data_IF_022630963218
#
_entry.id   IF_022630963218
#
_cell.length_a   1.000
_cell.length_b   1.000
_cell.length_c   1.000
_cell.angle_alpha   90.00
_cell.angle_beta   90.00
_cell.angle_gamma   90.00
#
_symmetry.space_group_name_H-M   'P 1'
#
loop_
_entity.id
_entity.type
_entity.pdbx_description
1 polymer ?
#
# COMPACT_ATOMS: atom_id res chain seq x y z
N UNK A 1 -0.20 -9.31 -2.98
CA UNK A 1 -0.19 -8.57 -4.76
C UNK A 1 0.03 -6.95 -4.15
N UNK A 2 1.15 -6.19 -4.65
CA UNK A 2 0.60 -4.57 -4.19
C UNK A 2 -0.41 -4.62 -4.66
N UNK A 3 -1.28 -3.41 -3.90
CA UNK A 3 -2.57 -2.93 -4.15
C UNK A 3 -2.65 -2.08 -5.20
N UNK A 4 -3.17 -2.11 -6.19
CA UNK A 4 -3.56 -1.28 -7.47
C UNK A 4 -4.37 0.19 -7.19
N UNK A 5 -3.48 1.19 -7.67
CA UNK A 5 -3.58 2.11 -7.41
C UNK A 5 -4.21 3.31 -8.40
N UNK A 6 -5.22 4.01 -8.16
CA UNK A 6 -5.74 4.90 -9.41
C UNK A 6 -4.98 6.30 -9.27
N UNK A 7 -4.40 6.72 -9.79
CA UNK A 7 -3.21 7.95 -9.16
C UNK A 7 -2.47 9.17 -10.52
N UNK A 8 -2.88 10.20 -10.75
CA UNK A 8 -2.54 11.23 -12.05
C UNK A 8 -0.94 11.34 -11.46
N UNK A 9 -0.41 10.47 -10.11
CA UNK A 9 0.81 10.99 -10.33
C UNK A 9 1.79 9.55 -9.64
N UNK A 10 2.66 8.84 -10.17
CA UNK A 10 3.56 8.04 -9.94
C UNK A 10 5.05 8.61 -10.01
N UNK A 11 5.84 7.69 -8.97
CA UNK A 11 7.25 7.99 -9.21
C UNK A 11 7.58 6.56 -9.62
N UNK A 12 8.45 6.19 -10.52
CA UNK A 12 9.22 5.31 -11.33
C UNK A 12 10.75 5.51 -11.27
N UNK A 13 11.52 4.45 -10.98
CA UNK A 13 13.30 4.69 -11.47
C UNK A 13 13.41 4.16 -13.27
N UNK A 14 13.46 4.87 -13.74
CA UNK A 14 13.63 4.84 -15.06
C UNK A 14 15.34 4.30 -15.32
N UNK A 15 15.76 3.66 -16.58
CA UNK A 15 16.57 3.06 -16.90
C UNK A 15 16.64 3.53 -18.59
N UNK A 16 17.37 4.88 -18.81
CA UNK A 16 17.29 5.92 -20.04
C UNK A 16 17.95 5.50 -20.49
N UNK A 17 17.73 5.05 -21.98
CA UNK A 17 18.96 4.66 -23.31
C UNK A 17 18.92 6.14 -23.69
N UNK A 18 18.04 6.77 -23.72
CA UNK A 18 18.12 8.49 -24.45
C UNK A 18 17.95 9.64 -23.02
N UNK A 19 18.20 10.87 -23.36
CA UNK A 19 18.35 11.56 -22.40
C UNK A 19 17.04 12.14 -22.28
N UNK A 20 16.09 11.84 -21.15
CA UNK A 20 14.92 12.73 -20.89
C UNK A 20 15.01 13.85 -20.26
N UNK A 21 14.62 14.65 -20.46
CA UNK A 21 14.62 16.84 -19.99
C UNK A 21 13.39 16.51 -18.54
N UNK A 22 13.80 17.47 -17.61
CA UNK A 22 13.65 18.00 -16.76
C UNK A 22 11.90 18.42 -17.50
N UNK A 23 10.56 18.22 -17.19
CA UNK A 23 9.38 18.46 -17.50
C UNK A 23 9.38 18.07 -18.71
N UNK A 24 9.76 17.63 -19.16
CA UNK A 24 9.24 16.89 -20.44
C UNK A 24 8.60 16.18 -21.18
N UNK A 25 7.07 16.48 -22.03
CA UNK A 25 6.16 15.90 -22.48
C UNK A 25 6.17 14.24 -22.94
N UNK A 26 5.80 13.26 -22.51
CA UNK A 26 6.64 11.87 -22.96
C UNK A 26 4.88 11.25 -22.71
N UNK A 27 5.09 9.62 -23.27
CA UNK A 27 4.27 9.43 -23.49
C UNK A 27 4.72 7.74 -22.99
N UNK A 28 4.03 7.68 -21.86
CA UNK A 28 3.96 6.36 -20.69
C UNK A 28 2.59 5.37 -20.96
N UNK A 29 3.83 3.71 -21.36
CA UNK A 29 3.22 2.57 -21.69
C UNK A 29 3.15 1.88 -20.23
N UNK A 30 2.20 1.44 -19.95
CA UNK A 30 1.66 0.46 -19.28
C UNK A 30 0.77 -0.61 -19.13
N UNK A 31 1.11 -1.38 -18.97
CA UNK A 31 0.05 -2.78 -19.75
C UNK A 31 -0.59 -2.45 -20.88
N UNK A 32 -1.27 -2.51 -21.22
CA UNK A 32 -1.96 -2.19 -22.41
C UNK A 32 -2.65 -0.67 -22.59
N UNK A 33 -2.13 -0.07 -21.78
CA UNK A 33 -2.48 1.77 -21.76
C UNK A 33 -1.42 2.21 -21.81
N UNK A 34 -1.70 3.42 -22.80
CA UNK A 34 -1.06 4.37 -22.97
C UNK A 34 -1.57 5.92 -22.54
N UNK A 35 -0.61 6.97 -22.12
CA UNK A 35 -0.90 8.36 -21.35
C UNK A 35 -0.05 8.90 -21.87
N UNK A 36 -0.70 10.69 -22.50
CA UNK A 36 0.41 11.97 -22.17
C UNK A 36 0.87 12.12 -20.98
N UNK A 37 2.27 11.91 -20.46
CA UNK A 37 2.36 12.74 -19.10
C UNK A 37 4.01 13.24 -19.41
N UNK A 38 3.96 14.41 -17.89
CA UNK A 38 4.73 15.19 -18.16
C UNK A 38 6.13 14.41 -17.28
N UNK A 39 7.15 13.94 -17.33
CA UNK A 39 8.11 13.66 -16.39
C UNK A 39 9.31 14.76 -15.51
N UNK A 40 8.51 14.41 -14.72
CA UNK A 40 9.64 15.67 -13.85
C UNK A 40 10.71 14.75 -13.28
N UNK A 41 12.26 15.27 -13.02
CA UNK A 41 13.14 14.68 -12.16
C UNK A 41 13.39 14.78 -10.79
N UNK A 42 13.49 13.74 -10.25
CA UNK A 42 13.45 14.05 -9.18
C UNK A 42 15.55 13.27 -8.53
N UNK A 43 15.30 12.55 -8.78
CA UNK A 43 16.58 12.27 -8.58
C UNK A 43 17.52 11.78 -10.18
N UNK A 44 18.80 11.32 -10.18
CA UNK A 44 19.26 10.70 -11.21
C UNK A 44 18.59 9.81 -11.96
N UNK A 45 17.96 8.60 -11.63
CA UNK A 45 17.08 7.81 -11.85
C UNK A 45 15.69 7.24 -11.54
N UNK A 46 15.17 8.75 -10.24
CA UNK A 46 14.04 8.56 -9.92
C UNK A 46 13.05 9.77 -10.62
N UNK A 47 11.91 9.27 -11.51
CA UNK A 47 11.29 10.57 -11.53
C UNK A 47 9.79 9.93 -12.04
N UNK A 48 9.24 11.23 -11.08
CA UNK A 48 7.48 11.78 -11.37
C UNK A 48 7.11 11.86 -11.94
N UNK A 49 6.24 11.17 -12.82
CA UNK A 49 5.40 11.43 -13.82
C UNK A 49 3.71 11.23 -13.63
N UNK A 50 3.16 12.58 -14.16
CA UNK A 50 2.13 13.27 -14.24
C UNK A 50 2.17 13.40 -15.02
N UNK A 51 0.07 12.52 -15.10
CA UNK A 51 -0.59 12.73 -16.28
C UNK A 51 -2.30 13.32 -16.15
N UNK A 52 -2.56 13.34 -17.04
CA UNK A 52 -4.18 14.09 -17.01
C UNK A 52 -4.91 13.12 -16.65
N UNK A 53 -4.77 12.12 -17.69
CA UNK A 53 -5.56 10.87 -17.35
C UNK A 53 -5.08 10.09 -16.09
N UNK A 54 -5.48 9.62 -15.63
CA UNK A 54 -5.24 8.59 -14.32
C UNK A 54 -4.46 7.30 -14.45
N UNK A 55 -3.18 6.89 -13.88
CA UNK A 55 -2.62 5.97 -13.89
C UNK A 55 -3.76 4.67 -13.29
N UNK A 56 -3.78 3.16 -13.77
CA UNK A 56 -3.78 2.54 -13.18
C UNK A 56 -2.60 1.13 -12.80
N UNK A 57 -1.94 1.52 -11.83
CA UNK A 57 -0.75 1.13 -11.52
C UNK A 57 -0.95 0.58 -9.82
N UNK A 58 0.35 -0.13 -9.75
CA UNK A 58 0.64 -0.96 -8.64
C UNK A 58 2.16 -0.37 -8.21
N UNK A 59 2.99 -0.48 -7.02
CA UNK A 59 4.24 -0.67 -6.92
C UNK A 59 4.65 -1.97 -7.86
N UNK A 60 6.18 -1.34 -8.09
CA UNK A 60 6.39 -2.40 -8.61
C UNK A 60 5.91 -2.99 -10.24
N UNK A 61 5.22 -2.29 -10.64
CA UNK A 61 4.46 -2.43 -12.51
C UNK A 61 5.76 -1.55 -13.05
N UNK A 62 5.67 -1.74 -14.10
CA UNK A 62 6.62 -1.55 -15.43
C UNK A 62 5.75 -1.11 -16.27
N UNK A 63 7.01 0.26 -16.53
CA UNK A 63 6.36 1.66 -17.21
C UNK A 63 7.17 1.29 -18.66
N UNK A 64 6.89 1.65 -19.55
CA UNK A 64 7.56 1.89 -20.68
C UNK A 64 7.91 3.75 -20.94
N UNK A 65 8.18 4.58 -21.39
CA UNK A 65 8.62 6.14 -21.60
C UNK A 65 9.08 6.23 -23.01
N UNK A 66 8.43 6.85 -24.14
CA UNK A 66 8.57 7.27 -25.53
C UNK A 66 8.27 8.66 -25.60
N UNK A 67 8.98 9.10 -25.74
CA UNK A 67 9.02 10.47 -26.56
C UNK A 67 7.79 10.47 -27.59
N UNK A 68 7.20 11.63 -27.47
CA UNK A 68 6.18 12.53 -28.41
C UNK A 68 6.83 12.92 -29.69
N UNK A 69 7.39 13.24 -29.77
CA UNK A 69 8.40 14.35 -31.14
C UNK A 69 9.78 14.78 -30.53
N UNK A 70 10.38 14.32 -31.58
CA UNK A 70 10.31 12.93 -33.01
C UNK A 70 9.83 11.21 -31.84
N UNK A 71 9.08 10.74 -32.92
CA UNK A 71 9.09 9.45 -31.97
C UNK A 71 9.98 8.55 -31.63
N UNK A 72 10.29 8.29 -30.13
CA UNK A 72 11.28 7.73 -29.87
C UNK A 72 10.70 6.75 -28.36
N UNK A 73 11.74 5.43 -28.55
CA UNK A 73 11.85 5.10 -26.84
C UNK A 73 12.75 5.61 -26.19
N UNK A 74 12.55 6.27 -25.49
CA UNK A 74 13.88 7.05 -23.61
C UNK A 74 14.22 5.96 -23.02
N UNK A 75 13.46 4.97 -22.80
CA UNK A 75 13.66 3.78 -22.07
C UNK A 75 12.62 2.98 -21.22
N UNK A 76 12.64 2.56 -19.81
CA UNK A 76 11.85 1.67 -19.17
C UNK A 76 11.91 1.80 -17.30
N UNK A 77 10.95 1.09 -17.13
CA UNK A 77 11.29 1.54 -15.43
C UNK A 77 10.29 0.47 -14.91
N UNK A 78 10.45 0.95 -13.13
CA UNK A 78 9.46 0.59 -12.30
C UNK A 78 9.21 1.16 -11.41
N UNK A 79 7.85 1.44 -11.15
CA UNK A 79 6.83 2.30 -10.62
C UNK A 79 7.11 2.10 -9.16
N UNK A 80 7.69 2.97 -8.48
CA UNK A 80 7.93 2.77 -7.19
C UNK A 80 7.22 3.51 -5.90
N UNK A 81 6.37 4.37 -6.44
CA UNK A 81 5.57 4.78 -5.47
C UNK A 81 4.16 4.95 -6.52
N UNK A 82 3.14 4.64 -6.52
CA UNK A 82 1.60 4.40 -7.29
C UNK A 82 0.99 5.68 -6.76
N UNK A 83 1.05 6.09 -5.98
CA UNK A 83 0.67 7.08 -5.02
C UNK A 83 0.63 8.54 -4.72
N UNK A 84 2.51 8.35 -5.68
CA UNK A 84 3.21 9.90 -5.43
C UNK A 84 2.38 10.91 -4.92
N UNK A 85 2.13 11.55 -3.65
CA UNK A 85 1.79 12.79 -3.47
C UNK A 85 3.18 14.05 -4.08
N UNK A 86 2.45 15.18 -4.58
CA UNK A 86 2.88 16.01 -4.94
C UNK A 86 3.55 16.73 -4.30
N UNK A 87 4.87 16.59 -4.34
CA UNK A 87 6.22 17.43 -3.53
C UNK A 87 5.89 18.63 -3.89
N UNK A 88 5.59 19.61 -3.24
CA UNK A 88 5.86 21.11 -3.33
C UNK A 88 7.13 21.16 -3.69
N UNK A 89 7.59 21.82 -5.15
CA UNK A 89 9.20 21.77 -4.92
C UNK A 89 9.22 23.27 -4.69
N UNK A 90 9.53 23.36 -2.98
CA UNK A 90 9.90 24.30 -2.20
C UNK A 90 11.09 24.26 -2.62
N UNK A 91 12.09 25.53 -2.91
CA UNK A 91 12.41 26.55 -2.71
C UNK A 91 13.90 26.10 -1.99
N UNK A 92 14.42 24.86 -2.84
CA UNK A 92 15.89 23.59 -1.35
C UNK A 92 16.98 25.07 -1.82
N UNK A 93 17.43 25.99 -0.32
CA UNK A 93 18.75 26.72 -1.35
C UNK A 93 19.77 25.27 -0.54
N UNK A 94 20.97 25.45 -1.33
CA UNK A 94 21.92 24.73 -1.20
C UNK A 94 22.56 24.76 0.20
N UNK A 95 22.34 23.29 1.16
CA UNK A 95 22.63 23.54 2.37
C UNK A 95 21.68 23.04 3.29
N UNK A 96 20.20 22.90 3.05
CA UNK A 96 19.55 22.46 3.55
C UNK A 96 19.78 20.95 3.66
N UNK A 97 19.35 20.58 4.95
CA UNK A 97 19.49 19.32 5.20
C UNK A 97 18.84 17.96 5.06
N UNK A 98 19.26 16.95 4.45
CA UNK A 98 18.16 15.83 3.62
C UNK A 98 16.66 15.94 4.36
N UNK A 99 15.61 15.99 3.12
CA UNK A 99 14.41 16.05 3.90
C UNK A 99 14.01 14.53 4.49
N UNK A 100 14.21 14.41 5.80
CA UNK A 100 14.15 12.94 6.57
C UNK A 100 12.18 12.87 6.10
N UNK A 101 11.15 12.99 5.52
CA UNK A 101 10.27 12.33 4.97
C UNK A 101 10.99 11.05 5.49
N UNK A 102 9.68 9.98 5.62
CA UNK A 102 9.86 8.71 5.60
C UNK A 102 9.62 8.40 4.08
N UNK A 103 10.96 8.00 3.54
CA UNK A 103 11.31 7.84 1.87
C UNK A 103 10.70 6.28 2.08
N UNK A 104 10.45 5.80 0.83
CA UNK A 104 10.75 4.41 0.45
C UNK A 104 11.87 3.91 1.30
N UNK A 105 10.94 2.71 1.80
CA UNK A 105 12.26 1.74 2.92
C UNK A 105 13.22 1.71 2.30
N UNK A 106 14.52 1.53 2.74
CA UNK A 106 15.63 1.51 1.89
C UNK A 106 15.67 -0.42 1.01
N UNK A 107 16.45 -0.59 0.23
CA UNK A 107 16.31 -2.06 -0.43
C UNK A 107 16.03 -3.23 0.80
N UNK A 108 15.34 -3.73 0.84
CA UNK A 108 14.70 -4.33 2.37
C UNK A 108 15.98 -4.48 3.79
N UNK A 109 16.20 -3.10 4.05
CA UNK A 109 17.19 -3.50 5.37
C UNK A 109 16.93 -4.60 6.05
N UNK A 110 17.34 -5.18 6.23
CA UNK A 110 17.43 -6.47 7.46
C UNK A 110 16.53 -6.00 8.68
N UNK A 111 15.67 -7.12 8.95
CA UNK A 111 14.80 -6.59 10.12
C UNK A 111 16.26 -6.38 11.07
N UNK A 112 16.60 -5.21 11.85
CA UNK A 112 17.07 -5.81 13.56
C UNK A 112 16.04 -6.51 14.32
N UNK A 113 16.87 -7.11 15.09
CA UNK A 113 16.48 -8.53 16.52
C UNK A 113 14.86 -7.43 17.11
N UNK A 114 15.37 -6.03 17.48
CA UNK A 114 13.93 -5.47 18.16
C UNK A 114 12.55 -5.42 16.78
N UNK A 115 12.63 -5.27 15.98
CA UNK A 115 11.88 -5.14 14.86
C UNK A 115 11.39 -6.93 14.74
N UNK A 116 12.26 -7.76 14.67
CA UNK A 116 11.95 -9.41 14.36
C UNK A 116 11.28 -9.69 15.91
N UNK A 117 11.20 -9.47 16.97
CA UNK A 117 10.93 -9.45 18.33
C UNK A 117 9.29 -8.87 18.33
N UNK A 118 9.20 -7.87 18.03
CA UNK A 118 8.08 -6.76 17.45
C UNK A 118 6.85 -7.87 16.88
N UNK A 119 7.30 -8.23 15.72
CA UNK A 119 7.12 -9.05 14.56
C UNK A 119 6.10 -10.46 15.60
N UNK A 120 6.88 -11.45 16.40
CA UNK A 120 6.73 -11.66 16.81
C UNK A 120 5.44 -11.43 18.34
N UNK A 121 5.88 -10.55 18.62
CA UNK A 121 5.10 -10.07 19.43
C UNK A 121 3.27 -9.98 18.91
N UNK A 122 3.41 -9.31 17.74
CA UNK A 122 2.57 -8.82 16.75
C UNK A 122 1.22 -10.51 16.51
N UNK A 123 2.34 -11.32 16.21
CA UNK A 123 1.74 -12.37 15.40
C UNK A 123 1.15 -13.54 16.92
N UNK A 124 2.01 -13.40 17.96
CA UNK A 124 0.99 -14.19 19.32
C UNK A 124 -0.16 -13.10 19.88
N UNK A 125 -0.16 -11.94 19.54
CA UNK A 125 -1.57 -10.77 19.76
C UNK A 125 -2.72 -11.49 19.17
N UNK A 126 -2.18 -12.28 17.73
CA UNK A 126 -2.90 -12.64 17.26
C UNK A 126 -4.39 -12.10 16.97
N UNK A 127 -5.55 -12.32 17.05
CA UNK A 127 -7.08 -11.77 16.72
C UNK A 127 -7.17 -10.59 17.94
N UNK A 128 -6.24 -10.05 18.87
CA UNK A 128 -6.66 -9.10 19.81
C UNK A 128 -4.97 -7.97 19.81
N UNK A 129 -5.38 -7.33 18.16
CA UNK A 129 -3.82 -6.81 17.86
C UNK A 129 -3.65 -5.91 18.87
N UNK A 130 -2.64 -5.03 19.29
CA UNK A 130 -2.11 -4.55 20.36
C UNK A 130 -1.97 -3.34 19.58
N UNK A 131 -2.45 -2.04 20.38
CA UNK A 131 -2.18 0.07 20.27
C UNK A 131 -1.02 0.07 20.48
N UNK A 132 -0.36 1.56 19.49
CA UNK A 132 1.28 1.85 19.29
C UNK A 132 1.38 1.83 21.30
N UNK A 133 0.36 2.44 21.86
CA UNK A 133 0.55 2.69 23.08
C UNK A 133 0.81 1.85 23.58
N UNK A 134 0.29 0.62 23.72
CA UNK A 134 0.70 -0.95 24.38
C UNK A 134 1.36 -1.54 23.60
N UNK A 135 2.50 -0.77 22.85
CA UNK A 135 3.83 -1.39 22.21
C UNK A 135 5.01 -0.26 22.88
N UNK A 136 4.37 0.79 23.14
CA UNK A 136 5.47 1.69 23.96
C UNK A 136 6.45 1.73 22.57
N UNK A 137 7.94 1.81 23.15
CA UNK A 137 9.19 1.98 22.36
C UNK A 137 9.19 1.30 21.25
N UNK A 138 8.68 0.20 21.22
CA UNK A 138 8.63 -1.31 20.46
C UNK A 138 7.84 -0.40 18.70
N UNK A 139 7.15 0.37 19.49
CA UNK A 139 5.78 0.90 18.01
C UNK A 139 7.01 1.33 16.76
N UNK A 140 8.02 1.89 17.36
CA UNK A 140 9.15 2.84 16.08
C UNK A 140 9.55 1.94 15.15
N UNK A 141 9.63 0.73 15.41
CA UNK A 141 10.06 -0.42 14.44
C UNK A 141 8.54 -0.34 13.43
N UNK A 142 6.98 -0.55 14.29
CA UNK A 142 6.30 -0.67 12.82
C UNK A 142 6.40 0.07 11.45
N UNK A 143 6.94 0.84 11.00
CA UNK A 143 6.91 1.30 9.75
C UNK A 143 8.09 0.90 8.89
N UNK A 144 8.85 -0.04 9.56
CA UNK A 144 9.88 -1.29 8.97
C UNK A 144 9.19 -2.64 8.55
N UNK A 145 8.23 -2.99 9.74
CA UNK A 145 7.18 -4.30 9.23
C UNK A 145 6.45 -3.97 8.63
N UNK A 146 5.78 -2.82 8.92
CA UNK A 146 4.78 -2.02 7.66
C UNK A 146 4.79 -2.07 6.18
N UNK A 147 6.47 -1.98 5.54
CA UNK A 147 7.42 -1.72 4.53
C UNK A 147 7.86 -3.22 4.10
N UNK A 148 7.54 -4.44 5.24
CA UNK A 148 8.08 -5.62 4.57
C UNK A 148 6.91 -6.49 4.25
N UNK A 149 5.73 -5.91 4.97
CA UNK A 149 4.54 -6.60 4.99
C UNK A 149 4.07 -7.52 6.13
N UNK A 150 4.71 -7.34 7.39
CA UNK A 150 4.83 -7.92 8.09
C UNK A 150 4.11 -7.65 9.37
N UNK A 151 3.27 -6.41 9.48
CA UNK A 151 2.46 -5.61 9.85
C UNK A 151 1.39 -5.04 9.20
N UNK A 152 0.36 -5.04 9.62
CA UNK A 152 -0.53 -4.55 9.20
C UNK A 152 -1.43 -3.66 10.39
N UNK A 153 -2.34 -2.03 9.59
CA UNK A 153 -2.86 -1.44 10.97
C UNK A 153 -4.20 -1.86 10.45
N UNK A 154 -4.56 -1.82 12.11
CA UNK A 154 -6.08 -2.04 11.84
C UNK A 154 -6.87 -0.90 13.10
N UNK A 155 -7.70 -0.66 12.20
CA UNK A 155 -8.46 0.38 12.99
C UNK A 155 -7.49 1.58 12.66
N UNK A 156 -7.78 2.46 13.84
CA UNK A 156 -6.97 3.70 14.29
C UNK A 156 -5.82 3.76 14.94
N UNK A 157 -5.12 2.32 15.60
CA UNK A 157 -3.79 2.93 16.19
C UNK A 157 -3.23 1.51 16.23
N UNK A 158 -4.13 0.44 16.38
CA UNK A 158 -3.69 -1.21 16.44
C UNK A 158 -2.93 -1.82 15.37
N UNK A 159 -2.07 -2.63 15.76
CA UNK A 159 -1.19 -3.61 14.32
C UNK A 159 -1.56 -4.84 14.54
N UNK A 160 -1.71 -5.51 13.55
CA UNK A 160 -2.05 -6.70 13.70
C UNK A 160 -0.63 -7.81 12.45
N UNK A 161 -0.30 -9.20 13.05
CA UNK A 161 0.36 -9.73 12.15
C UNK A 161 -0.30 -9.88 10.75
N UNK A 162 -0.05 -10.31 9.92
CA UNK A 162 -0.78 -10.57 8.51
C UNK A 162 -1.73 -11.85 8.01
N UNK A 163 -1.06 -12.61 9.10
CA UNK A 163 -1.47 -14.28 9.27
C UNK A 163 -2.60 -14.09 10.56
N UNK A 164 -2.77 -13.41 11.08
CA UNK A 164 -3.94 -12.93 12.10
C UNK A 164 -5.04 -12.42 11.23
N UNK A 165 -5.23 -11.46 10.10
CA UNK A 165 -5.70 -10.53 9.35
C UNK A 165 -6.54 -12.22 8.55
N UNK A 166 -5.57 -12.84 7.99
CA UNK A 166 -5.48 -13.42 7.03
C UNK A 166 -6.79 -14.88 7.73
N UNK A 167 -6.45 -15.63 9.13
CA UNK A 167 -6.84 -16.43 9.98
C UNK A 167 -8.80 -15.81 10.34
N UNK A 168 -8.62 -14.73 10.42
CA UNK A 168 -9.90 -13.45 10.61
C UNK A 168 -10.92 -13.38 9.70
N UNK A 169 -10.00 -13.78 8.15
CA UNK A 169 -10.43 -13.25 7.28
C UNK A 169 -11.37 -14.76 6.80
N UNK A 170 -10.89 -15.68 6.76
CA UNK A 170 -10.93 -16.49 6.64
C UNK A 170 -12.04 -17.90 7.52
N UNK A 171 -11.97 -17.27 8.79
CA UNK A 171 -13.17 -17.42 9.52
C UNK A 171 -14.20 -16.74 9.09
N UNK A 172 -14.30 -15.01 9.00
CA UNK A 172 -15.52 -14.67 9.03
C UNK A 172 -16.17 -15.28 7.10
N UNK A 173 -15.22 -15.51 6.35
CA UNK A 173 -15.91 -16.44 5.27
C UNK A 173 -16.40 -17.78 5.32
N UNK A 174 -15.86 -18.70 6.56
CA UNK A 174 -16.32 -19.65 6.94
C UNK A 174 -18.26 -19.68 7.64
N UNK A 175 -18.45 -18.26 8.16
CA UNK A 175 -19.51 -18.11 9.09
C UNK A 175 -20.50 -17.44 7.93
N UNK A 176 -20.00 -16.79 6.84
CA UNK A 176 -20.91 -16.20 5.53
C UNK A 176 -21.13 -16.84 5.10
N UNK A 177 -20.41 -18.20 4.81
CA UNK A 177 -21.11 -19.26 4.09
C UNK A 177 -21.85 -20.31 4.75
N UNK A 178 -21.95 -20.06 6.25
CA UNK A 178 -22.83 -21.51 7.13
C UNK A 178 -24.29 -20.76 7.55
N UNK A 179 -24.16 -19.04 7.29
CA UNK A 179 -24.97 -18.35 8.16
C UNK A 179 -25.44 -16.79 7.59
N UNK A 180 -24.79 -16.82 6.09
CA UNK A 180 -25.49 -15.98 4.96
C UNK A 180 -24.80 -14.58 5.21
N UNK A 181 -24.56 -14.39 6.89
CA UNK A 181 -24.15 -12.95 6.94
C UNK A 181 -22.88 -12.86 8.29
N UNK A 182 -22.25 -12.11 8.37
CA UNK A 182 -21.53 -12.15 10.10
C UNK A 182 -21.79 -10.48 10.55
N UNK A 183 -22.06 -10.54 12.03
CA UNK A 183 -22.11 -9.20 12.33
C UNK A 183 -20.83 -8.95 13.79
N UNK A 184 -20.67 -7.98 14.19
CA UNK A 184 -19.69 -7.65 15.29
C UNK A 184 -19.68 -8.89 16.31
N UNK A 185 -21.08 -8.98 16.87
CA UNK A 185 -21.38 -9.95 18.06
C UNK A 185 -21.35 -11.41 17.55
N UNK A 186 -21.66 -11.63 16.36
CA UNK A 186 -21.20 -13.10 16.25
C UNK A 186 -19.62 -13.42 15.76
N UNK A 187 -19.00 -12.16 15.31
CA UNK A 187 -17.22 -12.77 15.24
C UNK A 187 -16.38 -13.12 16.50
N UNK A 188 -16.86 -11.43 17.30
CA UNK A 188 -16.63 -11.54 19.05
C UNK A 188 -16.65 -12.72 19.96
N UNK A 189 -18.03 -13.54 19.67
CA UNK A 189 -18.40 -14.59 20.17
C UNK A 189 -17.43 -15.88 19.43
N UNK A 190 -17.07 -15.63 18.14
CA UNK A 190 -16.42 -16.72 17.36
C UNK A 190 -14.96 -17.17 18.05
N UNK A 191 -14.34 -15.58 18.18
CA UNK A 191 -12.84 -15.15 18.61
C UNK A 191 -12.65 -15.35 19.98
N UNK A 192 -13.78 -15.50 20.90
CA UNK A 192 -13.88 -14.93 22.12
C UNK A 192 -13.11 -14.19 22.66
N UNK A 193 -13.37 -12.93 21.65
CA UNK A 193 -12.45 -11.36 22.24
C UNK A 193 -13.46 -10.01 22.67
N UNK A 194 -12.95 -9.20 22.44
CA UNK A 194 -13.91 -7.81 23.09
C UNK A 194 -14.66 -7.54 21.64
N UNK A 195 -15.68 -6.88 21.55
CA UNK A 195 -16.24 -5.88 20.53
C UNK A 195 -15.38 -5.10 20.08
N UNK A 196 -14.57 -4.00 20.55
CA UNK A 196 -13.43 -3.46 19.99
C UNK A 196 -12.64 -4.47 19.01
N UNK A 197 -12.07 -5.31 20.00
CA UNK A 197 -11.21 -6.33 18.23
C UNK A 197 -12.17 -6.14 17.17
N UNK A 198 -12.97 -7.20 17.63
CA UNK A 198 -13.99 -7.95 16.46
C UNK A 198 -14.31 -6.37 15.74
N UNK A 199 -14.74 -5.20 15.90
CA UNK A 199 -15.38 -4.11 15.29
C UNK A 199 -14.42 -3.74 14.17
N UNK A 200 -12.82 -3.49 15.52
CA UNK A 200 -12.10 -3.30 14.29
C UNK A 200 -11.68 -4.11 13.30
N UNK A 201 -11.46 -5.38 13.56
CA UNK A 201 -11.16 -6.49 12.31
C UNK A 201 -11.81 -6.65 11.60
N UNK A 202 -13.18 -6.44 11.49
CA UNK A 202 -14.11 -6.58 10.37
C UNK A 202 -14.36 -5.03 9.00
N UNK A 203 -14.17 -3.96 10.27
CA UNK A 203 -13.66 -2.58 9.49
C UNK A 203 -12.68 -2.78 8.63
N UNK A 204 -11.80 -3.33 9.31
CA UNK A 204 -10.36 -3.67 8.18
C UNK A 204 -10.63 -4.90 6.99
N UNK A 205 -11.60 -5.80 7.09
CA UNK A 205 -11.66 -6.15 5.98
C UNK A 205 -12.42 -5.92 5.15
N UNK A 206 -13.39 -4.98 5.83
CA UNK A 206 -14.39 -3.54 4.99
C UNK A 206 -13.30 -2.58 4.05
N UNK A 207 -12.49 -2.50 4.87
CA UNK A 207 -11.61 -1.56 4.37
C UNK A 207 -10.56 -1.94 2.80
N UNK A 208 -10.28 -3.12 3.64
CA UNK A 208 -9.50 -4.06 2.29
C UNK A 208 -10.06 -4.48 1.11
N UNK A 209 -11.63 -4.40 1.30
CA UNK A 209 -12.38 -5.00 0.09
C UNK A 209 -12.50 -6.61 0.12
N UNK A 210 -12.49 -7.54 1.22
CA UNK A 210 -12.83 -8.99 1.67
C UNK A 210 -14.23 -9.10 2.18
N UNK A 211 -14.94 -7.95 2.89
CA UNK A 211 -16.32 -8.17 3.60
C UNK A 211 -17.08 -6.86 2.61
N UNK A 212 -18.35 -6.74 2.34
CA UNK A 212 -19.19 -5.32 1.88
C UNK A 212 -19.94 -5.47 2.95
N UNK A 213 -20.26 -4.61 4.20
CA UNK A 213 -21.41 -4.08 5.03
C UNK A 213 -22.20 -3.61 4.32
N UNK A 214 -23.69 -4.15 4.89
CA UNK A 214 -25.11 -4.20 4.60
C UNK A 214 -25.53 -3.12 5.68
N UNK A 215 -26.54 -2.54 5.25
CA UNK A 215 -27.38 -1.38 5.97
C UNK A 215 -27.81 -2.11 7.03
N UNK A 216 -27.74 -2.74 7.04
CA UNK A 216 -28.33 -3.60 9.22
C UNK A 216 -26.87 -3.96 9.94
N UNK A 217 -25.71 -3.52 9.43
CA UNK A 217 -24.38 -3.60 9.94
C UNK A 217 -24.17 -4.65 9.88
N UNK A 218 -24.63 -5.97 9.03
CA UNK A 218 -24.29 -7.26 9.09
C UNK A 218 -23.43 -7.53 7.67
N UNK A 219 -22.15 -7.74 7.42
CA UNK A 219 -21.10 -7.76 6.05
C UNK A 219 -21.50 -9.45 5.80
N UNK A 220 -21.14 -9.49 4.30
CA UNK A 220 -21.57 -10.52 3.30
C UNK A 220 -19.60 -10.75 3.21
N UNK A 221 -19.21 -11.76 2.19
CA UNK A 221 -18.35 -11.90 1.39
C UNK A 221 -18.25 -10.99 0.42
N UNK A 222 -17.25 -10.22 -0.20
CA UNK A 222 -17.27 -9.59 -1.47
C UNK A 222 -16.83 -11.02 -2.47
N UNK A 223 -17.98 -10.73 -3.37
CA UNK A 223 -17.62 -11.69 -4.70
C UNK A 223 -16.63 -11.52 -5.16
N UNK A 224 -15.60 -12.03 -5.26
CA UNK A 224 -14.30 -11.44 -6.46
C UNK A 224 -15.11 -12.24 -7.96
N UNK A 225 -15.27 -11.32 -9.11
CA UNK A 225 -15.44 -11.90 -10.32
C UNK A 225 -14.57 -12.29 -10.75
N UNK A 226 -14.60 -13.33 -11.17
CA UNK A 226 -13.25 -14.13 -11.99
C UNK A 226 -12.84 -13.11 -12.94
N UNK A 227 -11.45 -12.58 -13.25
CA UNK A 227 -11.24 -12.44 -14.13
C UNK A 227 -11.91 -13.36 -15.52
N UNK A 228 -12.24 -13.74 -16.01
CA UNK A 228 -12.56 -13.72 -18.00
C UNK A 228 -11.19 -12.95 -18.15
#
# INVERSE_FOLDING_TARGET
>A
GAAVVVSHRIEARLALHEPLRDRERVQVHHGTRAGAARAMRVDDELWQLRSERPFIVADGDRVVVRRIAPPGTLGGGVVVDAAARGRRTANRRPGDPPDLRPGLPPPAAELDAPAIALEERLRLAGHEPPSEQELGDAARHLPALRAHGRAVRVGRAMHAHPEAIAAVGALAARIVEAEGSISVGRLRDELGTSRRYASALLEHLDATRVTLRLDDDRRIMRRTRPRG
#
